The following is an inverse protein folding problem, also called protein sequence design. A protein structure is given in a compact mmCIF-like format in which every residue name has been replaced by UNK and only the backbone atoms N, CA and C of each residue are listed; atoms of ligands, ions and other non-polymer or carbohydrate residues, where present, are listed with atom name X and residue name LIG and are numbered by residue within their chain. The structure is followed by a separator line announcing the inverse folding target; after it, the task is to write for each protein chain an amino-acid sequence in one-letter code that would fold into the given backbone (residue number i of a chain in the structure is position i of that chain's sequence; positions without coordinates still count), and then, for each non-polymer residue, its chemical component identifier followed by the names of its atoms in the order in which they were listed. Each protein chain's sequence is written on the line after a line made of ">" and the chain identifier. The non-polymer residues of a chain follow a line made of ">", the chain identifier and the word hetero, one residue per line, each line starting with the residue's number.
data_IF_498384656420
#
_entry.id   IF_498384656420
#
_cell.length_a   1.000
_cell.length_b   1.000
_cell.length_c   1.000
_cell.angle_alpha   90.00
_cell.angle_beta   90.00
_cell.angle_gamma   90.00
#
_symmetry.space_group_name_H-M   'P 1'
#
loop_
_entity.id
_entity.type
_entity.pdbx_description
1 polymer ?
#
# COMPACT_ATOMS: atom_id res chain seq x y z
N UNK A 1 5.98 8.32 16.61
CA UNK A 1 4.84 9.24 17.16
C UNK A 1 5.55 9.97 17.86
N UNK A 2 5.61 11.57 17.73
CA UNK A 2 5.65 12.91 18.37
C UNK A 2 4.63 13.67 18.35
N UNK A 3 3.43 12.77 18.93
CA UNK A 3 2.10 13.04 19.13
C UNK A 3 1.69 13.23 20.64
N UNK A 4 0.57 14.28 21.45
CA UNK A 4 -0.40 14.83 22.37
C UNK A 4 -0.43 13.12 22.96
N UNK A 5 -0.75 12.94 23.95
CA UNK A 5 -1.62 11.88 24.21
C UNK A 5 -3.12 12.14 23.67
N UNK A 6 -3.42 11.08 22.93
CA UNK A 6 -5.00 11.18 22.92
C UNK A 6 -5.71 10.29 23.29
N UNK A 7 -6.81 9.81 23.67
CA UNK A 7 -7.94 9.43 23.58
C UNK A 7 -8.33 8.30 22.57
N UNK A 8 -7.58 8.13 21.12
CA UNK A 8 -7.69 7.40 20.23
C UNK A 8 -6.64 6.57 19.88
N UNK A 9 -6.93 5.17 19.03
CA UNK A 9 -6.19 4.13 18.79
C UNK A 9 -4.96 4.69 18.50
N UNK A 10 -3.66 3.88 18.97
CA UNK A 10 -2.52 4.58 18.09
C UNK A 10 -2.37 3.68 17.01
N UNK A 11 -1.97 4.37 15.97
CA UNK A 11 -1.71 3.84 14.69
C UNK A 11 -0.48 3.44 14.41
N UNK A 12 0.81 3.64 14.85
CA UNK A 12 1.65 2.77 15.35
C UNK A 12 1.89 1.71 15.84
N UNK A 13 0.62 1.23 17.14
CA UNK A 13 0.67 -0.20 17.64
C UNK A 13 -0.20 -1.04 16.83
N UNK A 14 -1.05 -0.36 15.64
CA UNK A 14 -2.24 -0.95 14.75
C UNK A 14 -0.98 -1.60 13.43
N UNK A 15 -0.13 -0.77 13.15
CA UNK A 15 0.81 -1.40 12.37
C UNK A 15 2.03 -2.66 12.95
N UNK A 16 1.48 -2.31 14.21
CA UNK A 16 2.84 -3.17 14.76
C UNK A 16 1.60 -4.55 14.53
N UNK A 17 0.65 -4.69 15.16
CA UNK A 17 -0.38 -5.98 15.15
C UNK A 17 -0.35 -6.38 13.59
N UNK A 18 -0.78 -5.82 12.51
CA UNK A 18 -0.99 -5.79 11.68
C UNK A 18 0.46 -6.71 10.62
N UNK A 19 1.57 -6.27 11.36
CA UNK A 19 2.95 -6.86 11.11
C UNK A 19 3.41 -7.93 11.50
N UNK A 20 2.91 -8.31 13.13
CA UNK A 20 3.23 -9.71 13.29
C UNK A 20 1.58 -10.51 12.65
N UNK A 21 0.35 -9.90 12.32
CA UNK A 21 -0.79 -10.84 11.82
C UNK A 21 0.22 -11.53 9.79
N UNK A 22 1.43 -10.30 9.83
CA UNK A 22 2.07 -10.92 8.61
C UNK A 22 2.94 -12.18 8.85
N UNK A 23 3.66 -11.88 9.88
CA UNK A 23 4.49 -12.96 10.39
C UNK A 23 3.66 -14.26 10.56
N UNK A 24 2.79 -14.22 11.42
CA UNK A 24 1.82 -15.11 11.64
C UNK A 24 0.98 -16.10 10.50
N UNK A 25 0.74 -15.41 9.30
CA UNK A 25 -0.04 -16.18 8.49
C UNK A 25 1.27 -15.95 7.10
N UNK A 26 2.51 -16.16 7.38
CA UNK A 26 3.47 -15.79 6.46
C UNK A 26 3.24 -17.31 4.77
N UNK A 27 2.70 -18.23 4.93
CA UNK A 27 2.09 -19.13 4.61
C UNK A 27 1.24 -19.23 3.79
N UNK A 28 -0.39 -18.74 4.43
CA UNK A 28 -1.79 -18.30 4.51
C UNK A 28 -2.64 -17.56 3.96
N UNK A 29 -2.52 -16.64 2.65
CA UNK A 29 -2.48 -15.75 2.14
C UNK A 29 -4.39 -15.56 2.55
N UNK A 30 -4.86 -16.76 2.56
CA UNK A 30 -6.26 -16.03 2.84
C UNK A 30 -6.76 -16.15 4.20
N UNK A 31 -5.89 -16.74 5.48
CA UNK A 31 -5.97 -16.20 6.75
C UNK A 31 -5.56 -15.00 6.81
N UNK A 32 -4.70 -14.56 6.36
CA UNK A 32 -3.90 -13.62 6.22
C UNK A 32 -4.73 -12.38 6.23
N UNK A 33 -5.13 -12.81 4.85
CA UNK A 33 -6.34 -11.43 4.30
C UNK A 33 -7.67 -11.20 5.35
N UNK A 34 -7.57 -12.78 5.44
CA UNK A 34 -9.26 -12.30 6.50
C UNK A 34 -8.75 -12.01 7.54
N UNK A 35 -7.41 -12.19 8.24
CA UNK A 35 -7.29 -11.56 9.70
C UNK A 35 -6.77 -10.38 9.67
N UNK A 36 -6.58 -10.03 9.02
CA UNK A 36 -6.36 -8.46 8.05
C UNK A 36 -7.63 -7.75 8.48
N UNK A 37 -8.72 -7.69 7.60
CA UNK A 37 -9.49 -7.22 7.57
C UNK A 37 -10.67 -7.52 8.91
N UNK A 38 -10.51 -8.65 9.52
CA UNK A 38 -11.48 -9.09 11.06
C UNK A 38 -10.29 -8.17 12.03
N UNK A 39 -8.88 -8.13 12.21
CA UNK A 39 -8.70 -7.53 13.44
C UNK A 39 -8.30 -5.63 13.24
N UNK A 40 -7.64 -5.69 11.93
CA UNK A 40 -7.37 -4.32 11.81
C UNK A 40 -7.98 -3.18 11.31
N UNK A 41 -8.92 -4.00 9.93
CA UNK A 41 -10.28 -3.53 9.53
C UNK A 41 -9.68 -3.38 8.15
N UNK A 42 -10.90 -2.29 7.63
CA UNK A 42 -10.56 -2.38 6.12
C UNK A 42 -11.48 -0.62 5.84
N UNK A 43 -11.93 -0.28 6.80
CA UNK A 43 -12.89 1.28 6.37
C UNK A 43 -11.87 1.90 5.92
N UNK A 44 -12.58 3.12 5.27
CA UNK A 44 -11.95 4.47 5.17
C UNK A 44 -11.45 5.02 6.32
N UNK A 45 -11.50 4.61 7.28
CA UNK A 45 -10.24 5.59 8.14
C UNK A 45 -9.06 5.08 8.34
N UNK A 46 -8.50 6.24 8.83
CA UNK A 46 -6.95 6.21 8.67
C UNK A 46 -6.21 5.19 9.76
N UNK A 47 -6.93 4.72 10.72
CA UNK A 47 -6.84 3.88 11.74
C UNK A 47 -6.36 2.30 11.23
N UNK A 48 -7.56 2.18 10.09
CA UNK A 48 -7.71 1.38 10.03
C UNK A 48 -7.12 1.14 7.99
N UNK A 49 -7.28 2.14 7.33
CA UNK A 49 -6.83 1.72 6.03
C UNK A 49 -5.14 1.96 5.88
N UNK A 50 -4.23 2.91 6.66
CA UNK A 50 -3.06 2.79 6.66
C UNK A 50 -2.58 1.71 7.86
N UNK A 51 -3.03 1.11 8.59
CA UNK A 51 -2.18 -0.21 8.96
C UNK A 51 -2.88 -1.43 8.10
N UNK A 52 -4.11 -1.63 7.80
CA UNK A 52 -4.01 -2.56 6.63
C UNK A 52 -2.84 -2.32 5.33
N UNK A 53 -3.24 -1.24 4.64
CA UNK A 53 -1.83 -0.89 3.76
C UNK A 53 -0.28 -1.29 4.06
N UNK A 54 -0.01 -1.27 4.98
CA UNK A 54 1.23 -1.22 5.38
C UNK A 54 1.24 -2.90 5.71
N UNK A 55 0.59 -3.60 6.18
CA UNK A 55 0.71 -5.07 6.82
C UNK A 55 0.28 -5.75 5.13
N UNK A 56 -0.44 -5.71 4.50
CA UNK A 56 -0.43 -5.96 3.18
C UNK A 56 0.80 -5.97 2.58
N UNK A 57 1.43 -4.56 2.48
CA UNK A 57 2.53 -3.88 1.84
C UNK A 57 4.26 -5.19 2.27
N UNK A 58 3.79 -5.03 3.33
CA UNK A 58 5.09 -6.11 4.25
C UNK A 58 4.49 -7.54 3.70
N UNK A 59 3.44 -8.15 4.27
CA UNK A 59 3.60 -9.35 3.35
C UNK A 59 3.35 -9.75 2.05
N UNK A 60 3.51 -9.08 1.10
CA UNK A 60 3.50 -9.26 -0.49
C UNK A 60 4.79 -9.17 -0.85
N UNK A 61 5.44 -8.16 -0.22
CA UNK A 61 6.74 -6.98 -0.93
C UNK A 61 6.62 -7.22 -2.57
N UNK A 62 5.77 -7.43 -3.24
CA UNK A 62 5.21 -7.42 -4.93
C UNK A 62 3.97 -6.46 -5.44
N UNK A 63 4.49 -5.73 -5.82
CA UNK A 63 3.55 -4.48 -6.22
C UNK A 63 1.92 -5.05 -6.65
N UNK A 64 2.60 -6.46 -7.74
CA UNK A 64 1.47 -6.67 -8.61
C UNK A 64 0.53 -8.09 -7.56
N UNK A 65 1.23 -8.64 -7.02
CA UNK A 65 0.61 -9.44 -5.57
C UNK A 65 -0.14 -8.46 -4.89
N UNK A 66 0.55 -7.43 -4.33
CA UNK A 66 -0.41 -6.56 -3.67
C UNK A 66 -1.57 -5.64 -3.97
N UNK A 67 -1.46 -5.54 -5.57
CA UNK A 67 -2.75 -4.78 -5.98
C UNK A 67 -3.80 -5.77 -5.95
N UNK A 68 -3.44 -7.20 -6.55
CA UNK A 68 -4.61 -8.13 -5.97
C UNK A 68 -5.40 -8.48 -5.31
N UNK A 69 -4.25 -9.06 -4.01
CA UNK A 69 -4.84 -9.03 -2.66
C UNK A 69 -5.52 -7.54 -2.57
N UNK A 70 -5.20 -6.32 -2.46
CA UNK A 70 -6.14 -5.10 -1.72
C UNK A 70 -7.20 -5.28 -2.67
N UNK A 71 -7.73 -5.45 -4.15
CA UNK A 71 -8.98 -5.93 -4.77
C UNK A 71 -9.49 -6.53 -4.11
N UNK A 72 -9.06 -7.96 -3.20
CA UNK A 72 -9.85 -8.93 -2.89
C UNK A 72 -9.85 -8.45 -1.70
N UNK A 73 -9.46 -7.16 -0.80
CA UNK A 73 -9.66 -7.32 0.77
C UNK A 73 -11.21 -6.90 1.33
N UNK A 74 -11.68 -6.41 0.32
CA UNK A 74 -13.16 -5.46 0.92
C UNK A 74 -12.71 -4.59 1.48
N UNK A 75 -13.89 -3.62 1.61
CA UNK A 75 -14.20 -2.00 2.30
C UNK A 75 -13.40 -1.41 1.17
N UNK A 76 -12.46 -0.40 1.96
CA UNK A 76 -11.42 0.52 0.87
C UNK A 76 -10.85 -0.01 0.01
N UNK A 77 -10.96 -0.62 -0.72
CA UNK A 77 -9.80 -1.45 -1.68
C UNK A 77 -9.26 -0.31 -2.01
N UNK A 78 -9.54 0.70 -2.81
CA UNK A 78 -8.68 1.29 -3.40
C UNK A 78 -8.23 2.49 -3.11
N UNK A 79 -8.31 3.33 -1.60
CA UNK A 79 -7.61 3.52 -0.73
C UNK A 79 -6.26 2.94 -0.27
N UNK A 80 -7.04 1.53 0.44
CA UNK A 80 -5.56 0.54 0.89
C UNK A 80 -5.02 0.38 0.00
N UNK A 81 -5.46 0.00 -1.45
CA UNK A 81 -4.37 -0.23 -2.98
C UNK A 81 -3.36 0.35 -3.19
N UNK A 82 -3.70 1.77 -3.50
CA UNK A 82 -3.34 2.91 -4.03
C UNK A 82 -1.88 3.03 -2.88
N UNK A 83 -2.25 3.15 -1.66
CA UNK A 83 -1.06 3.03 -0.74
C UNK A 83 -0.51 2.16 -1.01
N UNK A 84 -0.94 0.63 -0.04
CA UNK A 84 0.33 -0.78 -0.17
C UNK A 84 1.21 -0.77 -1.88
N UNK A 85 0.09 -0.45 -2.50
CA UNK A 85 0.98 -0.37 -4.21
C UNK A 85 2.26 0.11 -4.25
N UNK A 86 1.96 1.76 -3.54
CA UNK A 86 3.17 2.73 -3.87
C UNK A 86 4.00 2.23 -2.57
N UNK A 87 3.76 1.66 -1.60
CA UNK A 87 4.93 1.25 -0.68
C UNK A 87 5.91 -0.25 -1.40
N UNK A 88 5.21 -1.14 -1.91
CA UNK A 88 5.75 -1.93 -2.47
C UNK A 88 6.63 -1.50 -3.68
N UNK A 89 5.45 -0.48 -4.60
CA UNK A 89 6.89 0.06 -5.99
C UNK A 89 7.66 0.63 -5.18
N UNK A 90 7.69 1.65 -4.67
CA UNK A 90 8.90 2.01 -3.82
C UNK A 90 9.92 1.39 -3.32
N UNK A 91 9.79 -0.05 -2.88
CA UNK A 91 10.37 -1.27 -2.34
C UNK A 91 11.17 -1.81 -3.57
N UNK A 92 10.69 -2.04 -4.33
CA UNK A 92 11.42 -3.13 -5.80
C UNK A 92 11.29 -2.20 -6.71
N UNK A 93 11.11 -1.53 -7.30
CA UNK A 93 11.07 -0.20 -8.15
C UNK A 93 10.07 -0.72 -9.17
N UNK A 94 10.09 0.38 -10.38
CA UNK A 94 8.81 0.45 -11.42
C UNK A 94 9.18 -0.85 -12.41
N UNK A 95 10.66 -1.61 -12.49
CA UNK A 95 10.90 -2.43 -13.55
C UNK A 95 9.92 -3.64 -12.62
N UNK A 96 9.28 -3.89 -12.11
CA UNK A 96 8.86 -4.70 -11.24
C UNK A 96 7.43 -5.12 -11.61
N UNK A 97 6.41 -4.01 -11.94
CA UNK A 97 4.90 -3.59 -12.04
C UNK A 97 4.90 -4.26 -13.35
N UNK A 98 3.69 -5.04 -13.55
CA UNK A 98 3.49 -6.18 -14.51
C UNK A 98 3.18 -5.21 -15.34
N UNK A 99 4.23 -4.67 -16.94
CA UNK A 99 3.86 -3.88 -17.88
C UNK A 99 1.94 -4.09 -18.54
N UNK A 100 1.50 -5.06 -18.50
CA UNK A 100 -0.17 -4.92 -18.82
C UNK A 100 -0.68 -4.17 -17.77
N UNK A 101 -0.59 -4.20 -16.68
CA UNK A 101 -1.39 -3.08 -15.36
C UNK A 101 -0.85 -1.76 -16.23
N UNK A 102 0.34 -1.45 -16.67
CA UNK A 102 0.47 0.17 -16.81
C UNK A 102 -0.23 0.09 -18.32
N UNK A 103 0.19 -0.76 -19.26
CA UNK A 103 -0.32 -0.59 -20.56
C UNK A 103 -2.41 -0.29 -20.56
N UNK A 104 -3.07 -0.79 -19.32
CA UNK A 104 -3.92 -0.95 -19.12
C UNK A 104 -4.91 0.42 -18.36
N UNK A 105 -3.91 0.49 -17.52
CA UNK A 105 -3.89 2.33 -17.06
C UNK A 105 -3.57 3.54 -18.26
N UNK A 106 -2.70 3.30 -18.99
CA UNK A 106 -2.61 4.42 -19.93
C UNK A 106 -3.57 4.25 -21.12
N UNK A 107 -4.33 3.07 -21.76
CA UNK A 107 -5.41 3.14 -22.26
C UNK A 107 -6.44 3.58 -21.84
N UNK A 108 -6.94 3.27 -20.39
CA UNK A 108 -8.00 3.25 -20.08
C UNK A 108 -8.26 4.83 -19.64
N UNK A 109 -6.90 5.69 -19.75
CA UNK A 109 -6.66 7.33 -19.12
C UNK A 109 -6.03 7.73 -20.24
N UNK A 110 -6.67 8.12 -21.24
CA UNK A 110 -5.92 8.61 -22.51
C UNK A 110 -5.29 10.41 -22.76
N UNK A 111 -6.27 10.82 -21.69
CA UNK A 111 -5.96 12.24 -21.30
C UNK A 111 -4.86 12.50 -19.95
N UNK A 112 -4.83 11.84 -19.24
CA UNK A 112 -3.46 11.63 -18.06
C UNK A 112 -2.35 11.23 -18.82
N UNK A 113 -1.39 12.68 -18.62
CA UNK A 113 0.07 12.54 -19.03
C UNK A 113 0.75 11.77 -17.94
N UNK A 114 1.27 10.17 -18.11
CA UNK A 114 1.64 9.89 -16.94
C UNK A 114 3.26 10.30 -16.85
N UNK A 115 3.73 10.65 -18.14
CA UNK A 115 5.56 11.04 -18.46
C UNK A 115 5.91 12.60 -17.44
N UNK A 116 4.61 13.55 -17.61
CA UNK A 116 4.87 14.65 -16.81
C UNK A 116 4.54 14.30 -15.52
N UNK A 117 3.54 13.33 -14.86
CA UNK A 117 3.48 12.65 -13.55
C UNK A 117 5.46 12.34 -13.18
N UNK A 118 6.09 11.36 -13.51
CA UNK A 118 7.18 10.78 -13.44
C UNK A 118 8.19 11.98 -13.24
N UNK A 119 8.11 12.85 -14.22
CA UNK A 119 9.20 13.98 -14.88
C UNK A 119 8.92 15.34 -12.79
N UNK A 120 7.39 15.40 -13.15
CA UNK A 120 6.91 15.94 -11.41
C UNK A 120 8.12 15.71 -10.38
N UNK A 121 7.60 13.81 -10.33
CA UNK A 121 8.56 13.31 -9.23
C UNK A 121 10.11 13.39 -9.03
N UNK A 122 9.89 13.00 -10.27
CA UNK A 122 12.04 13.30 -10.28
C UNK A 122 12.41 14.82 -9.52
N UNK A 123 11.83 15.69 -10.39
CA UNK A 123 12.02 17.06 -9.96
C UNK A 123 11.92 17.40 -8.30
N UNK A 124 11.09 16.82 -8.07
CA UNK A 124 10.74 16.99 -5.82
C UNK A 124 11.68 15.64 -5.41
N UNK A 125 11.99 14.99 -5.93
CA UNK A 125 13.25 13.99 -5.58
C UNK A 125 15.10 14.57 -5.43
N UNK A 126 14.80 15.63 -6.45
CA UNK A 126 16.07 16.50 -6.95
C UNK A 126 16.33 17.59 -6.03
N UNK A 127 15.04 18.30 -5.87
CA UNK A 127 14.62 19.34 -4.21
C UNK A 127 14.87 19.03 -2.85
N UNK A 128 14.55 17.68 -3.16
CA UNK A 128 14.58 16.97 -1.53
C UNK A 128 15.95 16.70 -1.28
N UNK A 129 17.20 16.57 -2.05
CA UNK A 129 18.35 16.12 -2.01
C UNK A 129 18.21 14.60 -2.36
N UNK A 130 17.52 13.80 -1.93
CA UNK A 130 17.31 12.31 -1.68
C UNK A 130 17.83 11.47 -3.12
N UNK A 131 19.40 11.69 -2.97
CA UNK A 131 20.58 10.98 -4.13
C UNK A 131 20.35 9.27 -3.98
N UNK A 132 20.66 8.78 -5.36
CA UNK A 132 20.27 7.35 -5.32
C UNK A 132 20.91 6.65 -4.44
#
# INVERSE_FOLDING_TARGET
>A
EKGCETFSPRLAERVKIGVQIAKEYADDEDAFSKKIYDVIGAGVGIIESVPAAVSIAYYTQDPNKCCLMCANLGGDTDTIGAMATAICGAFVGYSKINPEYTELLRVQNPETDFEEYINILEKGRELLGCGR
#
